data_IF_018288702717
#
_entry.id   IF_018288702717
#
_cell.length_a   1.000
_cell.length_b   1.000
_cell.length_c   1.000
_cell.angle_alpha   90.00
_cell.angle_beta   90.00
_cell.angle_gamma   90.00
#
_symmetry.space_group_name_H-M   'P 1'
#
loop_
_entity.id
_entity.type
_entity.pdbx_description
1 polymer ?
#
# COMPACT_ATOMS: atom_id res chain seq x y z
N UNK A 1 -4.50 5.55 -14.45
CA UNK A 1 -2.81 6.22 -14.22
C UNK A 1 -2.51 6.97 -14.96
N UNK A 2 -1.32 7.81 -14.36
CA UNK A 2 -1.22 8.91 -15.05
C UNK A 2 -0.63 8.55 -16.62
N UNK A 3 0.23 7.35 -16.34
CA UNK A 3 1.13 6.83 -17.49
C UNK A 3 0.02 6.40 -18.28
N UNK A 4 -1.03 5.80 -17.88
CA UNK A 4 -2.14 5.26 -18.97
C UNK A 4 -2.69 6.32 -19.87
N UNK A 5 -2.82 7.68 -19.05
CA UNK A 5 -3.52 8.66 -19.93
C UNK A 5 -2.70 9.11 -20.91
N UNK A 6 -1.35 9.52 -20.53
CA UNK A 6 0.17 10.32 -21.25
C UNK A 6 0.22 8.95 -22.29
N UNK A 7 0.12 7.46 -22.31
CA UNK A 7 0.13 6.65 -23.44
C UNK A 7 -0.98 6.96 -24.43
N UNK A 8 -1.78 6.53 -23.85
CA UNK A 8 -3.57 7.63 -24.76
C UNK A 8 -3.51 8.93 -25.53
N UNK A 9 -3.20 9.95 -24.81
CA UNK A 9 -2.88 11.21 -25.42
C UNK A 9 -1.78 10.53 -26.75
N UNK A 10 -0.57 10.17 -26.43
CA UNK A 10 0.13 10.13 -27.69
C UNK A 10 -0.30 9.12 -28.47
N UNK A 11 -0.71 8.38 -28.54
CA UNK A 11 -1.58 7.78 -29.65
C UNK A 11 -2.67 8.38 -30.75
N UNK A 12 -3.48 9.57 -29.77
CA UNK A 12 -3.96 10.70 -30.08
C UNK A 12 -3.56 11.91 -30.83
N UNK A 13 -2.21 12.33 -30.04
CA UNK A 13 -1.90 13.40 -30.81
C UNK A 13 -1.16 13.14 -32.12
N UNK A 14 -0.51 11.66 -32.30
CA UNK A 14 0.44 11.87 -33.25
C UNK A 14 -0.10 10.10 -34.15
N UNK A 15 -0.10 10.79 -35.45
CA UNK A 15 -0.27 9.90 -36.29
C UNK A 15 0.43 8.29 -36.47
N UNK A 16 1.67 8.56 -36.13
CA UNK A 16 2.50 7.40 -35.90
C UNK A 16 3.44 7.75 -35.11
N UNK A 17 3.13 7.36 -33.57
CA UNK A 17 3.88 7.48 -32.50
C UNK A 17 5.22 7.06 -32.54
N UNK A 18 5.82 7.38 -32.44
CA UNK A 18 7.52 6.60 -32.37
C UNK A 18 7.75 6.63 -30.95
N UNK A 19 8.21 5.68 -30.17
CA UNK A 19 8.89 6.59 -28.49
C UNK A 19 10.16 5.16 -28.77
N UNK A 20 11.39 5.63 -27.95
CA UNK A 20 12.32 4.90 -27.48
C UNK A 20 11.62 3.26 -26.45
N UNK A 21 12.81 2.88 -26.92
CA UNK A 21 12.11 1.23 -25.60
C UNK A 21 12.20 1.45 -24.10
N UNK A 22 13.28 2.77 -23.83
CA UNK A 22 13.26 3.02 -22.57
C UNK A 22 11.92 3.71 -22.25
N UNK A 23 11.37 4.65 -22.65
CA UNK A 23 10.45 5.64 -22.92
C UNK A 23 8.90 4.46 -22.70
N UNK A 24 8.57 3.77 -23.38
CA UNK A 24 8.14 2.81 -23.70
C UNK A 24 7.89 2.29 -22.06
N UNK A 25 9.01 1.37 -21.70
CA UNK A 25 9.13 0.57 -20.86
C UNK A 25 8.66 1.43 -19.45
N UNK A 26 9.23 3.16 -19.20
CA UNK A 26 9.14 3.65 -18.36
C UNK A 26 7.40 3.87 -17.96
N UNK A 27 6.69 4.06 -19.13
CA UNK A 27 5.24 4.46 -19.44
C UNK A 27 4.56 3.17 -18.37
N UNK A 28 5.11 1.76 -19.37
CA UNK A 28 4.15 0.63 -18.86
C UNK A 28 4.95 0.63 -17.08
N UNK A 29 5.79 0.48 -16.53
CA UNK A 29 5.88 0.38 -15.26
C UNK A 29 5.23 1.25 -14.95
N UNK A 30 5.07 2.57 -15.07
CA UNK A 30 4.11 3.33 -14.24
C UNK A 30 2.39 3.34 -14.17
N UNK A 31 2.40 2.55 -15.22
CA UNK A 31 0.65 1.85 -15.41
C UNK A 31 0.62 0.87 -14.38
N UNK A 32 1.88 -0.29 -14.53
CA UNK A 32 2.45 -1.65 -13.32
C UNK A 32 2.33 -1.05 -11.90
N UNK A 33 2.67 0.32 -11.65
CA UNK A 33 2.38 0.44 -10.26
C UNK A 33 1.03 1.15 -9.66
N UNK A 34 0.83 1.64 -10.49
CA UNK A 34 -0.62 2.26 -9.93
C UNK A 34 -1.66 1.40 -10.34
N UNK A 35 -1.85 0.45 -11.00
CA UNK A 35 -2.60 -0.57 -11.16
C UNK A 35 -1.88 -1.97 -10.10
N UNK A 36 -1.29 -1.99 -9.47
CA UNK A 36 -0.62 -2.65 -8.21
C UNK A 36 -0.80 -4.27 -9.36
N UNK A 37 0.08 -4.12 -10.73
CA UNK A 37 0.37 -4.95 -11.65
C UNK A 37 -0.81 -5.75 -11.91
N UNK A 38 -2.00 -4.96 -12.76
CA UNK A 38 -3.26 -4.89 -13.45
C UNK A 38 -3.97 -5.72 -12.12
N UNK A 39 -3.35 -5.41 -11.13
CA UNK A 39 -4.91 -6.12 -9.97
C UNK A 39 -6.08 -5.39 -9.61
N UNK A 40 -5.39 -3.65 -9.83
CA UNK A 40 -6.15 -2.80 -9.49
C UNK A 40 -6.44 -1.36 -10.08
N UNK A 41 -7.53 -1.03 -10.29
CA UNK A 41 -8.04 -0.19 -10.85
C UNK A 41 -7.88 -0.28 -12.49
N UNK A 42 -7.77 -1.39 -12.80
CA UNK A 42 -7.83 -1.91 -14.21
C UNK A 42 -8.79 -1.39 -14.53
N UNK A 43 -8.80 -1.01 -16.13
CA UNK A 43 -9.87 -1.28 -17.28
C UNK A 43 -9.26 -1.63 -18.49
N UNK A 44 -10.30 -1.61 -19.78
CA UNK A 44 -9.80 -2.23 -21.17
C UNK A 44 -8.91 -0.78 -21.95
N UNK A 45 -9.08 0.16 -21.25
CA UNK A 45 -8.26 1.25 -21.60
C UNK A 45 -6.99 0.52 -21.33
N UNK A 46 -6.56 0.40 -19.83
CA UNK A 46 -5.47 0.04 -19.48
C UNK A 46 -4.35 -0.72 -20.08
N UNK A 47 -5.65 -2.18 -20.69
CA UNK A 47 -5.09 -2.60 -21.43
C UNK A 47 -4.67 -2.68 -22.65
N UNK A 48 -5.20 -1.88 -23.40
CA UNK A 48 -5.05 -0.95 -24.71
C UNK A 48 -3.90 -0.51 -24.25
N UNK A 49 -3.75 0.52 -23.68
CA UNK A 49 -2.43 1.75 -23.38
C UNK A 49 -0.83 0.45 -23.18
N UNK A 50 -1.40 -0.37 -22.55
CA UNK A 50 -0.60 -1.77 -22.34
C UNK A 50 0.17 -1.94 -23.53
N UNK A 51 -1.32 -3.04 -23.93
CA UNK A 51 -1.16 -3.48 -25.62
C UNK A 51 -0.01 -2.49 -26.92
N UNK A 52 -0.44 -1.35 -26.45
CA UNK A 52 0.25 -0.29 -27.59
C UNK A 52 1.83 0.06 -27.15
N UNK A 53 2.25 -0.13 -25.77
CA UNK A 53 3.56 0.13 -25.15
C UNK A 53 4.42 -0.80 -25.44
N UNK A 54 3.66 -2.21 -25.49
CA UNK A 54 4.05 -3.50 -26.21
C UNK A 54 4.61 -3.38 -27.78
N UNK A 55 3.84 -3.14 -28.58
CA UNK A 55 3.62 -2.90 -29.98
C UNK A 55 5.49 -1.48 -30.00
N UNK A 56 5.59 -0.66 -29.17
CA UNK A 56 7.03 0.13 -28.93
C UNK A 56 7.92 -0.54 -28.95
N UNK A 57 7.58 -2.12 -28.21
CA UNK A 57 9.07 -2.37 -27.63
C UNK A 57 9.00 -2.42 -26.25
N UNK A 58 8.30 -2.09 -25.38
CA UNK A 58 8.25 -2.42 -24.27
C UNK A 58 8.92 -3.80 -24.03
N UNK A 59 9.54 -4.27 -23.37
CA UNK A 59 9.75 -5.43 -22.55
C UNK A 59 9.24 -5.86 -21.47
N UNK A 60 8.60 -6.51 -21.36
CA UNK A 60 8.12 -6.71 -19.67
C UNK A 60 8.63 -7.45 -18.76
N UNK A 61 9.54 -7.96 -19.43
CA UNK A 61 11.12 -8.44 -18.52
C UNK A 61 12.05 -7.56 -17.37
N UNK A 62 12.03 -6.89 -18.67
CA UNK A 62 13.15 -5.29 -17.96
C UNK A 62 12.06 -4.98 -17.33
N UNK A 63 10.87 -4.69 -17.35
CA UNK A 63 10.22 -3.60 -16.39
C UNK A 63 9.77 -4.35 -14.85
N UNK A 64 9.64 -6.24 -14.94
CA UNK A 64 9.96 -6.70 -14.00
C UNK A 64 11.08 -6.64 -13.13
N UNK A 65 12.09 -6.56 -13.83
CA UNK A 65 13.54 -6.50 -13.05
C UNK A 65 13.38 -4.90 -12.17
N UNK A 66 12.75 -4.03 -12.62
CA UNK A 66 12.94 -2.70 -12.22
C UNK A 66 12.14 -2.91 -10.71
N UNK A 67 11.75 -4.22 -10.22
CA UNK A 67 10.89 -4.29 -9.12
C UNK A 67 11.10 -5.29 -8.76
N UNK A 68 12.19 -5.91 -9.13
CA UNK A 68 12.89 -6.96 -7.98
C UNK A 68 12.97 -6.44 -6.78
N UNK A 69 12.93 -7.36 -5.61
CA UNK A 69 12.84 -7.00 -4.00
C UNK A 69 14.21 -7.78 -4.12
N UNK A 70 15.14 -6.59 -3.17
CA UNK A 70 15.83 -7.84 -2.08
C UNK A 70 15.53 -8.69 -1.50
N UNK A 71 16.19 -9.29 -1.02
CA UNK A 71 15.93 -10.66 -0.39
C UNK A 71 15.65 -10.23 1.43
N UNK A 72 16.79 -9.39 1.36
CA UNK A 72 16.87 -8.85 3.03
C UNK A 72 15.55 -8.17 3.29
N UNK A 73 15.25 -7.01 2.65
CA UNK A 73 14.01 -6.34 2.61
C UNK A 73 13.15 -7.34 2.65
N UNK A 74 12.47 -8.26 1.94
CA UNK A 74 11.67 -9.52 2.04
C UNK A 74 11.22 -10.08 2.88
N UNK A 75 13.09 -10.62 3.70
CA UNK A 75 12.76 -11.35 5.06
C UNK A 75 12.30 -10.57 5.86
N UNK A 76 13.07 -9.18 5.70
CA UNK A 76 12.23 -7.83 7.41
C UNK A 76 10.88 -7.99 7.19
N UNK A 77 10.42 -7.29 6.16
CA UNK A 77 9.18 -7.39 5.81
C UNK A 77 8.03 -9.06 6.55
N UNK A 78 8.39 -10.31 6.28
CA UNK A 78 8.12 -11.17 6.28
C UNK A 78 8.03 -11.59 7.92
N UNK A 79 9.23 -11.30 8.75
CA UNK A 79 9.33 -11.08 10.14
C UNK A 79 8.27 -10.10 10.60
N UNK A 80 8.06 -9.07 10.10
CA UNK A 80 6.69 -8.58 10.54
C UNK A 80 5.32 -9.26 10.30
N UNK A 81 5.40 -9.54 9.77
CA UNK A 81 4.07 -10.14 8.86
C UNK A 81 3.66 -11.59 10.14
N UNK A 82 4.99 -11.91 10.15
CA UNK A 82 4.73 -13.57 11.13
C UNK A 82 4.47 -13.12 12.41
N UNK A 83 4.92 -12.33 13.14
CA UNK A 83 4.56 -11.96 14.30
C UNK A 83 3.36 -10.95 15.02
N UNK A 84 2.42 -10.64 13.61
CA UNK A 84 1.51 -9.96 13.40
C UNK A 84 0.63 -10.72 14.72
N UNK A 85 -0.37 -10.30 15.52
CA UNK A 85 -1.02 -10.61 16.03
C UNK A 85 -3.00 -10.21 15.47
N UNK A 86 -3.63 -11.16 15.16
CA UNK A 86 -4.72 -11.00 14.78
C UNK A 86 -5.61 -11.25 15.60
N UNK A 87 -6.78 -10.26 15.90
CA UNK A 87 -7.87 -9.84 16.50
C UNK A 87 -8.83 -9.42 15.72
N UNK A 88 -9.95 -10.34 16.16
CA UNK A 88 -11.29 -10.11 15.42
C UNK A 88 -10.90 -9.66 13.97
N UNK A 89 -10.10 -10.33 13.24
CA UNK A 89 -9.88 -9.53 12.07
C UNK A 89 -8.94 -8.59 11.64
N UNK A 90 -8.34 -7.81 12.77
CA UNK A 90 -7.47 -6.71 12.68
C UNK A 90 -6.03 -7.49 12.83
N UNK A 91 -5.48 -7.51 11.94
CA UNK A 91 -3.98 -7.58 12.31
C UNK A 91 -3.60 -6.75 12.69
N UNK A 92 -2.41 -6.49 13.46
CA UNK A 92 -2.03 -5.70 14.60
C UNK A 92 -0.07 -6.24 14.68
N UNK A 93 0.88 -5.76 14.45
CA UNK A 93 2.58 -5.94 14.57
C UNK A 93 3.11 -4.63 15.05
N UNK A 94 3.75 -4.84 16.88
CA UNK A 94 4.74 -4.18 16.91
C UNK A 94 6.59 -4.21 15.93
N UNK A 95 6.78 -3.00 16.08
CA UNK A 95 8.16 -3.28 15.07
C UNK A 95 8.85 -1.87 16.03
N UNK A 96 10.27 -2.67 16.29
CA UNK A 96 11.20 -2.01 16.51
C UNK A 96 12.36 -1.87 15.99
N UNK A 97 13.14 -0.48 15.71
CA UNK A 97 13.82 -0.27 15.03
C UNK A 97 14.21 -0.81 13.51
N UNK A 98 13.06 -0.32 12.70
CA UNK A 98 12.52 -0.64 11.49
C UNK A 98 12.57 0.75 10.36
N UNK A 99 12.62 0.45 9.27
CA UNK A 99 12.45 1.43 7.95
C UNK A 99 10.70 1.60 7.81
N UNK A 100 10.46 2.28 7.93
CA UNK A 100 8.79 2.84 8.11
C UNK A 100 8.31 2.35 6.59
N UNK A 101 8.74 2.53 5.28
CA UNK A 101 8.60 1.80 4.60
C UNK A 101 8.36 0.43 4.36
N UNK A 102 9.54 -0.40 4.98
CA UNK A 102 8.95 -1.93 5.05
C UNK A 102 7.49 -1.81 5.91
N UNK A 103 7.72 -0.95 7.31
CA UNK A 103 6.53 -1.25 7.94
C UNK A 103 5.39 -1.71 7.58
N UNK A 104 5.05 0.35 6.35
CA UNK A 104 4.06 0.19 5.68
C UNK A 104 3.75 -1.03 4.65
N UNK A 105 4.74 -1.09 4.10
CA UNK A 105 4.38 -2.57 2.87
C UNK A 105 3.75 -3.70 3.47
N UNK A 106 4.97 -4.28 4.54
CA UNK A 106 3.70 -5.10 5.72
C UNK A 106 2.05 -5.02 5.98
N UNK A 107 2.52 -3.92 6.41
CA UNK A 107 0.63 -3.52 6.32
C UNK A 107 -0.33 -3.40 5.60
N UNK A 108 0.50 -3.06 4.65
CA UNK A 108 -0.29 -3.26 2.97
C UNK A 108 -0.12 -4.92 2.70
N UNK A 109 0.73 -4.97 3.18
CA UNK A 109 0.40 -7.08 2.95
C UNK A 109 -0.34 -7.75 3.54
N UNK A 110 -0.31 -7.40 4.95
CA UNK A 110 -1.35 -7.90 5.91
C UNK A 110 -2.56 -7.60 5.65
N UNK A 111 -3.21 -6.56 5.40
CA UNK A 111 -4.41 -6.24 4.52
C UNK A 111 -4.91 -7.03 3.28
N UNK A 112 -4.35 -7.27 2.80
CA UNK A 112 -4.53 -8.59 1.45
C UNK A 112 -4.34 -9.93 1.85
N UNK A 113 -4.29 -10.11 3.14
CA UNK A 113 -4.59 -11.49 3.33
C UNK A 113 -6.36 -12.19 3.39
N UNK A 114 -6.49 -13.22 3.44
CA UNK A 114 -8.31 -13.96 3.48
C UNK A 114 -8.53 -13.70 4.93
N UNK A 115 -9.58 -12.91 5.21
CA UNK A 115 -10.45 -12.46 6.16
C UNK A 115 -9.72 -11.86 7.14
N UNK A 116 -8.63 -10.92 6.86
CA UNK A 116 -8.55 -9.92 7.07
C UNK A 116 -9.16 -7.91 6.89
N UNK A 117 -10.15 -7.57 7.78
CA UNK A 117 -10.48 -6.45 7.49
C UNK A 117 -9.52 -5.12 7.51
N UNK A 118 -8.78 -5.07 8.44
CA UNK A 118 -7.50 -3.95 8.58
C UNK A 118 -6.15 -4.69 9.26
N UNK A 119 -5.30 -3.72 9.02
CA UNK A 119 -3.92 -4.22 9.30
C UNK A 119 -2.92 -2.74 10.05
N UNK A 120 -2.81 -3.20 11.01
CA UNK A 120 -1.68 -1.72 11.90
C UNK A 120 -0.37 -2.46 11.99
N UNK A 121 0.23 -1.25 11.56
CA UNK A 121 1.77 -1.93 12.09
C UNK A 121 2.48 -0.63 12.65
N UNK A 122 2.91 -1.35 13.87
CA UNK A 122 3.38 0.32 15.01
C UNK A 122 4.77 0.03 14.96
N UNK A 123 5.48 1.38 14.58
CA UNK A 123 6.58 1.07 14.33
C UNK A 123 7.48 2.40 15.47
N UNK A 124 8.98 1.64 16.00
CA UNK A 124 9.36 2.47 17.16
C UNK A 124 10.31 3.52 16.48
N UNK A 125 10.77 4.50 16.43
CA UNK A 125 11.37 5.55 16.03
C UNK A 125 11.53 7.00 17.01
N UNK A 126 12.63 6.60 17.20
CA UNK A 126 13.51 7.79 18.53
C UNK A 126 12.55 7.35 19.68
N UNK A 127 11.66 8.27 20.06
CA UNK A 127 10.91 9.07 20.93
C UNK A 127 9.43 9.04 20.50
N UNK A 128 9.29 8.44 19.46
CA UNK A 128 7.67 8.30 18.69
C UNK A 128 7.26 6.70 18.35
N UNK A 129 6.06 6.47 18.48
CA UNK A 129 5.08 5.58 17.51
C UNK A 129 4.98 5.69 16.83
N UNK A 130 5.01 5.90 15.01
CA UNK A 130 4.71 5.71 14.17
C UNK A 130 3.28 4.36 13.57
N UNK A 131 2.24 4.73 13.56
CA UNK A 131 1.74 3.71 13.38
C UNK A 131 0.97 3.78 11.21
N UNK A 132 1.19 2.97 11.05
CA UNK A 132 0.46 2.48 9.76
C UNK A 132 -0.22 1.66 9.49
N UNK A 133 -1.91 2.31 9.27
CA UNK A 133 -2.87 1.33 8.64
C UNK A 133 -3.08 1.40 7.96
N UNK A 134 -4.18 -0.03 6.77
CA UNK A 134 -4.16 -0.59 5.75
C UNK A 134 -5.31 -1.16 5.97
N UNK A 135 -6.46 -1.02 4.63
CA UNK A 135 -7.50 -1.77 4.34
C UNK A 135 -8.33 -1.90 3.14
N UNK A 136 -8.48 -3.08 2.62
CA UNK A 136 -9.24 -3.43 1.60
C UNK A 136 -10.90 -2.38 1.04
N UNK A 137 -11.30 -2.16 2.67
CA UNK A 137 -12.72 -1.64 2.68
C UNK A 137 -13.39 -1.52 3.79
N UNK A 138 -13.19 -2.82 4.69
CA UNK A 138 -14.11 -3.04 5.42
C UNK A 138 -13.65 -2.63 6.85
N UNK A 139 -13.12 -1.80 6.89
CA UNK A 139 -12.60 -1.22 8.07
C UNK A 139 -11.99 0.14 7.58
N UNK A 140 -12.45 1.11 7.94
CA UNK A 140 -12.10 2.70 7.95
C UNK A 140 -11.06 3.04 8.79
N UNK A 141 -9.75 2.67 8.25
CA UNK A 141 -8.45 3.13 8.79
C UNK A 141 -8.25 4.40 9.35
N UNK A 142 -8.94 5.58 8.07
CA UNK A 142 -9.29 6.49 9.04
C UNK A 142 -9.53 7.43 10.01
N UNK A 143 -10.69 6.81 10.07
CA UNK A 143 -11.09 7.42 11.65
C UNK A 143 -10.88 6.84 12.47
N UNK A 144 -10.07 5.36 12.64
CA UNK A 144 -9.37 5.13 14.11
C UNK A 144 -7.90 5.56 14.23
N UNK A 145 -7.23 6.55 13.53
CA UNK A 145 -5.92 6.76 13.32
C UNK A 145 -6.26 8.51 13.38
N UNK A 146 -7.31 8.94 13.51
CA UNK A 146 -7.36 10.28 13.29
C UNK A 146 -7.67 10.39 15.04
N UNK A 147 -8.63 9.16 15.62
CA UNK A 147 -9.11 9.43 17.25
C UNK A 147 -6.93 9.37 18.31
N UNK A 148 -6.03 9.01 17.21
CA UNK A 148 -4.95 8.76 17.46
C UNK A 148 -3.79 10.22 17.12
N UNK A 149 -4.76 11.66 16.43
CA UNK A 149 -3.84 12.49 15.99
C UNK A 149 -3.13 12.16 15.01
N UNK A 150 -3.75 11.45 14.30
CA UNK A 150 -3.02 10.51 12.84
C UNK A 150 -4.42 11.26 11.81
N UNK A 151 -4.36 10.75 10.63
CA UNK A 151 -4.90 10.76 9.36
C UNK A 151 -4.63 10.27 8.12
N UNK A 152 -5.44 10.52 6.95
CA UNK A 152 -5.02 9.52 5.65
C UNK A 152 -6.32 9.62 4.72
N UNK A 153 -6.55 8.37 4.45
CA UNK A 153 -7.82 8.12 3.41
C UNK A 153 -8.81 6.66 4.18
N UNK A 154 -10.01 6.20 3.70
CA UNK A 154 -10.72 5.34 4.11
C UNK A 154 -9.55 3.97 4.15
N UNK A 155 -9.14 3.85 3.24
CA UNK A 155 -7.70 2.69 3.20
C UNK A 155 -6.41 2.64 4.01
N UNK A 156 -6.23 3.74 3.80
CA UNK A 156 -4.42 4.53 4.12
C UNK A 156 -4.46 5.46 4.96
N UNK A 157 -4.10 5.32 5.94
CA UNK A 157 -3.50 6.49 7.04
C UNK A 157 -2.38 5.86 8.29
N UNK A 158 -2.05 6.91 8.58
CA UNK A 158 -0.61 7.21 9.65
C UNK A 158 -1.04 7.53 10.72
N UNK A 159 -0.59 7.53 11.85
CA UNK A 159 -0.71 8.24 13.33
C UNK A 159 0.79 8.46 13.67
N UNK A 160 1.50 9.42 14.54
CA UNK A 160 2.57 9.83 15.18
C UNK A 160 1.96 9.84 16.86
N UNK A 161 2.52 9.37 17.23
CA UNK A 161 2.26 9.24 18.88
C UNK A 161 3.79 9.46 19.57
N UNK A 162 3.95 10.90 20.03
CA UNK A 162 5.01 11.11 21.21
C UNK A 162 5.10 10.89 22.39
N UNK A 163 6.37 10.74 23.01
CA UNK A 163 6.42 10.56 24.10
C UNK A 163 5.38 9.08 25.03
N UNK A 164 4.99 8.17 23.96
CA UNK A 164 4.55 6.95 24.44
C UNK A 164 5.63 5.77 24.36
N UNK A 165 5.28 4.71 25.02
CA UNK A 165 6.12 3.20 24.76
C UNK A 165 5.08 2.61 23.61
N UNK A 166 5.60 1.31 23.40
CA UNK A 166 4.60 0.40 22.67
C UNK A 166 4.08 -0.01 22.77
N UNK A 167 3.49 0.12 24.09
CA UNK A 167 2.64 -1.00 24.76
C UNK A 167 1.15 -0.18 24.72
N UNK A 168 1.57 1.02 25.03
CA UNK A 168 0.42 1.95 25.62
C UNK A 168 -0.06 2.24 23.72
N UNK A 169 0.96 2.65 23.40
CA UNK A 169 0.36 2.94 21.55
C UNK A 169 -0.57 1.74 21.31
N UNK A 170 -0.10 0.57 21.51
CA UNK A 170 -1.05 -0.73 21.38
C UNK A 170 -2.26 -0.62 21.90
N UNK A 171 -2.20 -0.40 23.28
CA UNK A 171 -3.84 -0.31 23.81
C UNK A 171 -4.59 0.86 23.38
N UNK A 172 -3.76 1.67 23.28
CA UNK A 172 -4.85 2.87 22.53
C UNK A 172 -4.94 2.87 21.33
N UNK A 173 -4.25 1.96 20.33
CA UNK A 173 -5.03 1.72 19.14
C UNK A 173 -6.28 0.53 19.28
N UNK A 174 -5.76 -0.22 19.83
CA UNK A 174 -6.91 -0.94 20.55
C UNK A 174 -8.02 -0.71 20.75
N UNK A 175 -8.33 0.42 21.70
CA UNK A 175 -9.02 1.13 21.93
C UNK A 175 -9.98 1.73 21.19
N UNK A 176 -9.31 2.21 20.17
CA UNK A 176 -9.88 2.89 18.95
C UNK A 176 -10.16 2.33 18.06
N UNK A 177 -9.86 1.15 17.48
CA UNK A 177 -10.54 0.00 17.20
C UNK A 177 -11.63 -0.56 17.35
N UNK A 178 -11.51 -0.95 18.88
CA UNK A 178 -13.32 -1.34 19.56
C UNK A 178 -14.33 -0.41 19.43
N UNK A 179 -14.18 0.88 19.58
CA UNK A 179 -14.75 1.85 19.51
C UNK A 179 -15.52 1.97 18.03
N UNK A 180 -14.16 2.48 17.16
CA UNK A 180 -15.22 2.27 15.90
C UNK A 180 -15.78 1.88 15.71
N UNK A 181 -15.44 -0.28 16.03
CA UNK A 181 -16.57 -1.09 15.46
C UNK A 181 -18.14 -0.87 16.43
N UNK A 182 -17.80 -0.77 17.57
CA UNK A 182 -19.34 -0.20 18.23
C UNK A 182 -20.31 0.50 17.78
N UNK A 183 -20.28 1.77 17.11
CA UNK A 183 -20.38 2.33 16.53
C UNK A 183 -20.79 2.03 15.17
N UNK A 184 -19.95 1.22 14.09
CA UNK A 184 -20.69 0.78 13.03
C UNK A 184 -21.75 0.01 13.33
N UNK A 185 -21.81 -0.76 14.69
CA UNK A 185 -22.50 -2.37 14.70
C UNK A 185 -23.93 -1.47 15.30
N UNK A 186 -24.17 -0.09 15.19
CA UNK A 186 -25.16 0.45 16.06
C UNK A 186 -26.06 1.45 15.18
N UNK A 187 -25.33 1.03 13.95
CA UNK A 187 -26.03 2.07 12.69
C UNK A 187 -26.85 1.19 11.49
#
# INVERSE_FOLDING_TARGET
>A
STSELVTELIQYIFDKPEMSILEAEALFAGIRVDTKSFNFKTGVRTFEAASFLKRQGARTQEVREMFAQDFQTYNRRANIIKNAAIVDKVAMAKVYDEDLVISAQAADELANFKDIHGAFVLTQQDNAIIISGRSLKELNVQLILEELGGGGHMTMAGAKLMDTDMDDAYNQLQEAIQKHRKEESAV
#
